data_IF_914950355914
#
_entry.id   IF_914950355914
#
_cell.length_a   1.000
_cell.length_b   1.000
_cell.length_c   1.000
_cell.angle_alpha   90.00
_cell.angle_beta   90.00
_cell.angle_gamma   90.00
#
_symmetry.space_group_name_H-M   'P 1'
#
loop_
_entity.id
_entity.type
_entity.pdbx_description
1 polymer ?
#
# COMPACT_ATOMS: atom_id res chain seq x y z
N UNK A 1 -1.95 6.29 -18.80
CA UNK A 1 -3.10 5.43 -17.96
C UNK A 1 -2.96 5.04 -16.42
N UNK A 2 -3.67 5.39 -15.34
CA UNK A 2 -2.73 5.56 -13.90
C UNK A 2 -2.25 3.74 -13.60
N UNK A 3 -1.17 3.35 -13.11
CA UNK A 3 -1.31 2.23 -12.37
C UNK A 3 -1.82 2.22 -10.83
N UNK A 4 -2.52 1.45 -10.80
CA UNK A 4 -3.30 1.05 -9.21
C UNK A 4 -2.67 0.39 -8.51
N UNK A 5 -1.63 -0.47 -7.41
CA UNK A 5 -0.82 -1.08 -6.78
C UNK A 5 -1.52 -0.91 -5.47
N UNK A 6 -1.98 -2.21 -4.70
CA UNK A 6 -2.37 -2.28 -3.31
C UNK A 6 -1.04 -3.06 -2.37
N UNK A 7 -0.93 -2.48 -1.19
CA UNK A 7 -0.05 -2.89 -0.28
C UNK A 7 -0.80 -3.86 0.82
N UNK A 8 -0.51 -5.15 0.30
CA UNK A 8 -0.77 -6.06 1.22
C UNK A 8 0.01 -6.73 2.14
N UNK A 9 -0.40 -7.31 3.48
CA UNK A 9 -0.02 -8.91 3.51
C UNK A 9 -1.13 -9.23 5.62
N UNK A 10 -1.25 -10.12 5.48
CA UNK A 10 -2.23 -10.61 6.63
C UNK A 10 -1.83 -10.36 7.86
N UNK A 11 -0.41 -10.38 7.78
CA UNK A 11 0.50 -9.58 9.40
C UNK A 11 0.41 -8.28 9.62
N UNK A 12 0.14 -8.15 10.42
CA UNK A 12 0.37 -6.96 11.44
C UNK A 12 2.41 -6.74 11.02
N UNK A 13 2.41 -5.40 11.16
CA UNK A 13 3.83 -4.99 11.77
C UNK A 13 4.99 -5.68 10.62
N UNK A 14 4.68 -5.65 9.36
CA UNK A 14 5.59 -5.96 7.95
C UNK A 14 5.78 -4.94 7.77
N UNK A 15 5.13 -3.62 7.33
CA UNK A 15 5.83 -2.24 6.99
C UNK A 15 5.29 -1.81 5.97
N UNK A 16 3.56 -2.76 5.58
CA UNK A 16 2.71 -1.72 5.24
C UNK A 16 2.43 -0.55 4.50
N UNK A 17 1.80 -0.14 5.54
CA UNK A 17 1.90 1.00 5.71
C UNK A 17 2.84 1.94 5.35
N UNK A 18 4.70 2.04 6.10
CA UNK A 18 5.55 2.33 6.02
C UNK A 18 5.97 2.48 4.49
N UNK A 19 5.96 1.13 3.63
CA UNK A 19 5.89 1.01 2.57
C UNK A 19 4.97 2.07 1.54
N UNK A 20 4.16 1.63 1.53
CA UNK A 20 3.22 2.44 0.73
C UNK A 20 3.66 3.34 1.00
N UNK A 21 3.39 4.66 2.38
CA UNK A 21 3.64 6.28 2.35
C UNK A 21 5.31 6.65 1.46
N UNK A 22 6.31 5.68 1.82
CA UNK A 22 7.17 5.72 1.02
C UNK A 22 7.90 5.61 -0.15
N UNK A 23 7.25 4.84 -0.31
CA UNK A 23 7.04 4.74 -1.91
C UNK A 23 6.13 5.63 -2.67
N UNK A 24 5.40 6.02 -2.36
CA UNK A 24 4.23 6.93 -2.76
C UNK A 24 5.45 8.24 -3.07
N UNK A 25 5.72 9.14 -1.45
CA UNK A 25 6.21 9.98 -1.63
C UNK A 25 7.66 9.63 -2.59
N UNK A 26 8.47 8.94 -2.09
CA UNK A 26 9.68 8.76 -3.55
C UNK A 26 9.09 9.13 -4.71
N UNK A 27 8.24 8.25 -5.26
CA UNK A 27 7.67 8.37 -6.53
C UNK A 27 7.09 9.78 -7.02
N UNK A 28 6.38 10.69 -6.05
CA UNK A 28 6.12 11.89 -6.24
C UNK A 28 7.49 12.79 -6.58
N UNK A 29 8.88 12.49 -5.96
CA UNK A 29 10.20 13.04 -6.16
C UNK A 29 10.65 12.70 -7.10
N UNK A 30 10.10 11.56 -7.54
CA UNK A 30 10.75 10.87 -9.25
C UNK A 30 10.34 12.02 -10.17
N UNK A 31 9.06 12.61 -10.02
CA UNK A 31 8.08 13.36 -11.01
C UNK A 31 6.90 13.01 -10.62
N UNK A 32 6.44 11.75 -10.56
CA UNK A 32 5.27 10.91 -10.88
C UNK A 32 4.33 11.77 -10.22
N UNK A 33 2.96 11.70 -10.71
CA UNK A 33 1.79 11.98 -9.98
C UNK A 33 1.30 10.99 -9.27
N UNK A 34 0.79 11.01 -7.72
CA UNK A 34 0.98 9.59 -7.17
C UNK A 34 -0.48 10.38 -6.16
N UNK A 35 -1.18 9.45 -5.98
CA UNK A 35 -2.81 9.35 -5.03
C UNK A 35 -2.32 8.42 -4.04
N UNK A 36 -2.30 8.45 -3.25
CA UNK A 36 -2.34 7.69 -2.44
C UNK A 36 -3.84 7.28 -1.39
N UNK A 37 -4.09 6.22 -0.93
CA UNK A 37 -5.57 5.40 -0.43
C UNK A 37 -5.24 4.99 0.72
N UNK A 38 -5.21 5.81 1.82
CA UNK A 38 -5.73 4.74 3.21
C UNK A 38 -6.86 3.97 3.34
N UNK A 39 -6.59 2.55 2.89
CA UNK A 39 -7.62 2.26 3.02
C UNK A 39 -7.90 1.15 4.68
N UNK A 40 -7.27 1.39 5.66
CA UNK A 40 -6.58 1.18 7.05
C UNK A 40 -7.42 1.85 8.10
N UNK A 41 -8.87 1.29 8.52
CA UNK A 41 -9.50 1.63 9.77
C UNK A 41 -8.61 2.88 11.07
N UNK A 42 -7.47 1.94 10.79
CA UNK A 42 -6.23 2.73 11.84
C UNK A 42 -5.96 4.35 11.38
N UNK A 43 -6.18 4.63 10.32
CA UNK A 43 -5.47 5.80 9.59
C UNK A 43 -4.14 6.14 9.52
N UNK A 44 -3.23 5.31 9.65
CA UNK A 44 -1.33 5.53 9.88
C UNK A 44 -1.37 6.12 8.83
N UNK A 45 -1.48 5.94 7.17
CA UNK A 45 -0.88 6.16 6.24
C UNK A 45 -1.54 7.65 5.89
N UNK A 46 -3.18 8.01 6.34
CA UNK A 46 -3.41 9.69 6.58
C UNK A 46 -2.34 10.37 7.39
N UNK A 47 -1.92 9.63 8.41
CA UNK A 47 -1.37 10.38 9.59
C UNK A 47 0.18 10.47 9.03
N UNK A 48 0.46 9.29 8.38
CA UNK A 48 2.07 9.15 7.92
C UNK A 48 2.47 10.30 6.72
N UNK A 49 1.27 10.78 5.95
CA UNK A 49 1.29 12.11 5.31
C UNK A 49 0.75 13.63 5.72
N UNK A 50 0.70 13.15 6.92
CA UNK A 50 0.71 15.01 7.37
C UNK A 50 -1.17 15.28 7.68
N UNK A 51 -1.95 14.23 7.53
CA UNK A 51 -3.30 14.58 7.71
C UNK A 51 -3.66 14.47 9.04
N UNK A 52 -4.40 15.02 9.87
CA UNK A 52 -5.05 15.47 10.83
C UNK A 52 -6.38 14.56 10.87
N UNK A 53 -6.02 13.08 11.41
CA UNK A 53 -7.75 12.45 11.49
C UNK A 53 -8.82 12.98 12.53
N UNK A 54 -8.66 14.17 13.06
CA UNK A 54 -9.64 14.43 13.97
C UNK A 54 -9.83 15.92 13.48
N UNK A 55 -11.71 15.83 13.19
CA UNK A 55 -12.35 16.72 12.19
C UNK A 55 -12.49 16.18 10.77
N UNK A 56 -12.46 15.11 10.03
CA UNK A 56 -12.04 14.95 8.84
C UNK A 56 -13.49 14.55 8.86
N UNK A 57 -13.96 14.89 7.83
CA UNK A 57 -15.38 15.38 7.74
C UNK A 57 -15.64 14.33 6.11
N UNK A 58 -14.71 13.93 5.42
CA UNK A 58 -14.59 12.83 4.17
C UNK A 58 -13.75 12.24 4.33
N UNK A 59 -13.68 10.74 3.98
CA UNK A 59 -12.70 9.62 3.70
C UNK A 59 -12.87 8.37 2.69
N UNK A 60 -12.48 7.82 3.06
CA UNK A 60 -12.76 6.30 2.07
C UNK A 60 -14.07 5.80 2.56
N UNK A 61 -14.45 6.11 3.64
CA UNK A 61 -15.95 5.47 3.71
C UNK A 61 -16.58 5.95 3.35
N UNK A 62 -16.89 7.46 2.86
CA UNK A 62 -17.90 7.88 1.83
C UNK A 62 -17.67 7.65 0.43
N UNK A 63 -15.74 7.38 0.04
CA UNK A 63 -15.78 7.21 -1.38
C UNK A 63 -16.09 5.68 -1.43
N UNK A 64 -16.65 4.61 -0.53
CA UNK A 64 -16.60 3.26 -0.97
C UNK A 64 -18.13 3.18 -0.70
N UNK A 65 -18.72 3.60 0.10
CA UNK A 65 -20.16 3.92 0.32
C UNK A 65 -21.00 4.65 -1.10
N UNK A 66 -20.00 5.24 -1.50
CA UNK A 66 -20.47 6.67 -3.34
C UNK A 66 -21.24 7.64 -2.68
N UNK A 67 -21.61 7.82 -1.20
CA UNK A 67 -21.84 9.21 -0.75
C UNK A 67 -21.10 10.14 -1.50
N UNK A 68 -19.83 10.31 -1.84
CA UNK A 68 -19.22 11.39 -2.00
C UNK A 68 -18.04 10.69 -3.61
N UNK A 69 -17.54 11.52 -4.45
CA UNK A 69 -16.80 11.59 -5.20
C UNK A 69 -15.25 11.23 -5.43
N UNK A 70 -14.52 10.66 -5.46
CA UNK A 70 -12.70 10.78 -5.25
C UNK A 70 -12.92 12.06 -5.23
N UNK A 71 -12.37 13.02 -6.34
CA UNK A 71 -12.33 14.41 -6.23
C UNK A 71 -13.20 15.49 -5.36
N UNK A 72 -13.92 14.96 -4.50
CA UNK A 72 -14.96 15.42 -3.09
C UNK A 72 -13.55 15.54 -2.32
N UNK A 73 -13.08 13.99 -2.19
CA UNK A 73 -12.46 13.75 -0.96
C UNK A 73 -10.77 14.14 -0.79
N UNK A 74 -10.34 13.88 -1.88
CA UNK A 74 -8.67 14.13 -1.97
C UNK A 74 -8.64 15.41 -1.14
N UNK A 75 -7.33 15.23 -0.63
CA UNK A 75 -6.34 16.17 -0.31
C UNK A 75 -5.48 16.16 -0.88
N UNK A 76 -4.59 17.53 -1.19
CA UNK A 76 -3.33 17.75 -1.03
C UNK A 76 -2.41 17.65 -0.25
N UNK A 77 -1.12 16.66 -0.35
CA UNK A 77 -0.03 17.37 0.70
C UNK A 77 0.92 17.93 0.80
N UNK A 78 1.64 18.42 1.47
CA UNK A 78 2.45 19.16 1.14
C UNK A 78 4.18 18.59 0.96
N UNK A 79 4.09 17.24 0.10
CA UNK A 79 4.59 16.52 -0.32
C UNK A 79 4.85 16.65 -1.89
N UNK A 80 5.23 16.67 -2.56
CA UNK A 80 5.94 16.83 -4.19
C UNK A 80 4.92 15.77 -4.62
N UNK A 81 3.79 16.28 -5.70
CA UNK A 81 3.34 15.08 -6.22
C UNK A 81 2.43 14.34 -5.86
N UNK A 82 1.79 14.36 -4.33
CA UNK A 82 1.41 13.32 -3.50
C UNK A 82 0.05 13.67 -3.06
N UNK A 83 -0.60 12.88 -3.39
CA UNK A 83 -2.23 13.54 -3.05
C UNK A 83 -2.56 11.97 -2.03
N UNK A 84 -3.93 12.14 -1.21
CA UNK A 84 -4.03 11.43 -0.69
C UNK A 84 -5.76 11.49 -0.43
N UNK A 85 -6.43 10.31 -0.47
CA UNK A 85 -7.86 10.15 0.38
C UNK A 85 -7.32 9.34 1.22
N UNK A 86 -7.79 10.17 2.36
CA UNK A 86 -7.50 10.04 3.92
C UNK A 86 -8.99 8.72 4.66
N UNK A 87 -8.44 8.47 6.29
CA UNK A 87 -9.11 7.92 6.38
C UNK A 87 -9.16 7.96 8.04
N UNK A 88 -10.24 7.48 8.53
CA UNK A 88 -10.36 6.91 10.39
C UNK A 88 -11.34 6.35 10.48
N UNK A 89 -11.36 6.24 11.87
CA UNK A 89 -12.35 4.64 12.35
C UNK A 89 -13.61 4.49 12.24
N UNK A 90 -14.00 5.47 11.53
CA UNK A 90 -15.41 5.18 10.58
C UNK A 90 -15.29 4.36 9.41
N UNK A 91 -14.55 3.65 8.94
CA UNK A 91 -14.20 3.20 7.79
C UNK A 91 -14.52 1.81 8.06
N UNK A 92 -13.90 1.44 9.42
CA UNK A 92 -14.39 -0.13 10.09
C UNK A 92 -15.86 -0.19 10.38
N UNK A 93 -16.95 0.86 10.07
CA UNK A 93 -18.61 0.71 9.85
C UNK A 93 -18.27 -0.24 8.49
N UNK A 94 -17.74 0.65 7.16
CA UNK A 94 -17.55 0.22 5.77
C UNK A 94 -18.13 -0.98 5.58
N UNK A 95 -17.22 -1.50 6.13
CA UNK A 95 -17.06 -3.13 5.76
C UNK A 95 -18.29 -3.78 6.23
N UNK A 96 -19.01 -3.53 7.15
CA UNK A 96 -20.43 -4.01 7.22
C UNK A 96 -21.33 -3.47 5.92
N UNK A 97 -21.31 -2.28 6.09
CA UNK A 97 -22.07 -1.38 5.00
C UNK A 97 -22.04 -1.48 3.64
N UNK A 98 -20.88 -2.12 3.20
CA UNK A 98 -20.30 -2.91 1.84
C UNK A 98 -21.27 -4.04 1.50
N UNK A 99 -21.78 -4.81 2.74
CA UNK A 99 -22.68 -5.89 2.04
C UNK A 99 -24.17 -5.66 1.60
N UNK A 100 -24.61 -4.70 2.20
CA UNK A 100 -25.91 -3.69 1.04
C UNK A 100 -25.91 -3.36 -0.04
N UNK A 101 -24.84 -3.79 -0.50
CA UNK A 101 -24.70 -2.95 -2.01
C UNK A 101 -24.87 -3.63 -2.57
N UNK A 102 -25.52 -3.53 -4.06
CA UNK A 102 -24.80 -4.70 -5.29
C UNK A 102 -23.78 -4.41 -5.86
N UNK A 103 -23.04 -5.29 -5.96
CA UNK A 103 -21.59 -5.33 -6.67
C UNK A 103 -20.41 -4.55 -5.87
N UNK A 104 -20.20 -5.16 -4.67
CA UNK A 104 -20.10 -4.52 -3.27
C UNK A 104 -18.21 -4.97 -3.40
N UNK A 105 -18.15 -5.30 -4.08
CA UNK A 105 -16.13 -5.62 -4.49
C UNK A 105 -15.91 -4.85 -5.55
N UNK A 106 -16.53 -4.29 -6.28
CA UNK A 106 -15.85 -3.27 -7.32
C UNK A 106 -16.40 -1.66 -6.77
N UNK A 107 -16.69 -1.56 -5.71
CA UNK A 107 -17.12 -0.24 -5.10
C UNK A 107 -15.68 0.78 -5.09
N UNK A 108 -14.68 0.35 -4.97
CA UNK A 108 -13.35 1.06 -5.20
C UNK A 108 -13.28 1.39 -6.33
N UNK A 109 -12.83 0.17 -7.42
CA UNK A 109 -13.00 0.56 -8.91
C UNK A 109 -13.72 1.16 -9.65
N UNK A 110 -15.00 1.44 -9.09
CA UNK A 110 -15.84 2.29 -9.48
C UNK A 110 -15.63 3.68 -9.29
N UNK A 111 -15.04 3.86 -7.82
CA UNK A 111 -14.62 5.05 -7.42
C UNK A 111 -13.59 5.90 -8.20
N UNK A 112 -12.77 4.98 -8.46
CA UNK A 112 -11.22 5.31 -8.71
C UNK A 112 -11.48 5.33 -10.16
N UNK A 113 -12.13 4.99 -11.06
CA UNK A 113 -12.36 5.03 -12.38
C UNK A 113 -12.77 6.77 -12.95
N UNK A 114 -13.13 7.63 -12.38
CA UNK A 114 -12.99 9.47 -12.13
C UNK A 114 -11.74 9.82 -12.34
N UNK A 115 -10.50 9.29 -11.51
CA UNK A 115 -9.64 10.04 -11.43
C UNK A 115 -8.10 9.06 -11.76
N UNK A 116 -8.65 7.73 -12.28
CA UNK A 116 -7.11 6.98 -12.70
C UNK A 116 -6.42 8.19 -14.13
N UNK A 117 -6.80 8.56 -14.56
CA UNK A 117 -6.34 8.86 -15.87
C UNK A 117 -5.36 10.59 -15.12
N UNK A 118 -5.83 11.06 -13.98
CA UNK A 118 -5.40 11.86 -13.32
C UNK A 118 -3.84 12.06 -12.64
N UNK A 119 -3.24 10.65 -12.54
CA UNK A 119 -2.36 10.12 -11.56
C UNK A 119 -1.53 9.15 -12.43
N UNK A 120 -0.06 9.27 -12.32
CA UNK A 120 0.32 7.70 -13.22
C UNK A 120 0.57 7.25 -12.28
N UNK A 121 0.19 6.69 -10.35
CA UNK A 121 0.42 5.83 -9.93
C UNK A 121 -0.75 6.10 -8.59
N UNK A 122 -1.62 5.04 -8.72
CA UNK A 122 -2.62 5.58 -7.18
C UNK A 122 -2.26 4.00 -6.05
N UNK A 123 -1.75 4.44 -4.88
CA UNK A 123 -0.93 3.51 -4.32
C UNK A 123 -2.42 3.17 -3.08
N UNK A 124 -2.59 2.00 -2.98
CA UNK A 124 -3.78 1.57 -1.73
C UNK A 124 -3.11 0.51 -0.20
N UNK A 125 -3.04 1.75 0.63
CA UNK A 125 -2.27 1.08 2.09
C UNK A 125 -4.08 -0.23 2.50
N UNK A 126 -3.33 -1.23 2.20
CA UNK A 126 -4.50 -2.30 2.95
C UNK A 126 -4.78 -2.63 4.02
N UNK A 127 -5.58 -2.76 5.18
CA UNK A 127 -5.53 -3.59 6.29
C UNK A 127 -5.11 -5.05 6.60
N UNK A 128 -4.25 -5.37 7.46
CA UNK A 128 -4.26 -6.56 8.19
C UNK A 128 -4.97 -7.77 7.99
N UNK A 129 -6.22 -7.46 7.56
CA UNK A 129 -7.31 -8.48 7.32
C UNK A 129 -7.60 -8.52 5.60
N UNK A 130 -7.80 -9.94 5.39
CA UNK A 130 -8.45 -10.45 4.04
C UNK A 130 -9.87 -9.80 3.62
N UNK A 131 -10.96 -8.81 4.71
CA UNK A 131 -12.17 -8.79 4.26
C UNK A 131 -12.38 -8.03 2.97
N UNK A 132 -13.77 -7.24 2.96
CA UNK A 132 -14.33 -6.73 1.78
C UNK A 132 -13.47 -5.59 2.00
N UNK A 133 -12.77 -5.35 2.16
CA UNK A 133 -12.21 -3.76 1.94
C UNK A 133 -10.60 -4.20 1.18
N UNK A 134 -10.31 -5.46 1.75
CA UNK A 134 -9.02 -6.00 0.65
C UNK A 134 -9.28 -6.52 -0.28
N UNK A 135 -10.63 -6.96 -0.73
CA UNK A 135 -11.20 -7.30 -1.77
C UNK A 135 -11.20 -6.18 -2.77
N UNK A 136 -11.98 -4.80 -2.45
CA UNK A 136 -12.23 -4.07 -3.08
C UNK A 136 -10.60 -3.56 -3.58
N UNK A 137 -9.88 -3.63 -2.57
CA UNK A 137 -8.51 -2.90 -2.94
C UNK A 137 -8.32 -3.59 -4.27
N UNK A 138 -8.05 -4.96 -4.06
CA UNK A 138 -7.84 -5.81 -5.73
C UNK A 138 -8.47 -5.99 -6.55
N UNK A 139 -10.03 -5.92 -6.43
CA UNK A 139 -10.63 -5.83 -7.74
C UNK A 139 -10.57 -4.55 -8.46
N UNK A 140 -9.99 -3.65 -7.95
CA UNK A 140 -9.56 -2.28 -8.03
C UNK A 140 -8.16 -1.98 -8.96
N UNK A 141 -7.14 -2.95 -8.21
CA UNK A 141 -5.78 -2.22 -8.83
C UNK A 141 -4.99 -3.67 -9.67
N UNK A 142 -4.36 -2.79 -10.69
CA UNK A 142 -3.14 -3.36 -11.28
C UNK A 142 -2.30 -4.69 -11.18
N UNK A 143 -1.84 -4.63 -9.88
CA UNK A 143 -1.00 -5.40 -8.85
C UNK A 143 -0.82 -4.88 -7.27
N UNK A 144 -0.26 -6.27 -6.93
CA UNK A 144 0.01 -6.28 -5.62
C UNK A 144 1.52 -6.09 -4.97
N UNK A 145 1.93 -5.12 -4.41
CA UNK A 145 2.99 -5.10 -3.22
C UNK A 145 2.77 -6.06 -2.41
N UNK A 146 3.64 -6.93 -1.69
CA UNK A 146 3.93 -7.78 -0.43
C UNK A 146 5.06 -7.18 0.38
N UNK A 147 5.18 -6.45 1.15
CA UNK A 147 6.08 -5.72 2.09
C UNK A 147 6.28 -7.24 2.91
N UNK A 148 7.17 -8.18 3.20
CA UNK A 148 7.26 -9.06 4.19
C UNK A 148 8.26 -9.10 5.19
N UNK A 149 8.59 -9.90 6.45
CA UNK A 149 9.87 -9.85 6.87
C UNK A 149 10.68 -11.37 6.98
N UNK A 150 11.69 -11.31 7.08
CA UNK A 150 12.12 -12.61 7.04
C UNK A 150 12.52 -13.65 8.14
N UNK A 151 10.61 -13.79 8.23
CA UNK A 151 10.32 -14.13 10.03
C UNK A 151 10.33 -16.03 9.53
N UNK A 152 10.23 -16.79 10.61
CA UNK A 152 9.67 -18.16 11.04
C UNK A 152 8.45 -18.49 9.98
N UNK A 153 7.59 -17.55 10.21
CA UNK A 153 6.41 -17.78 9.32
C UNK A 153 5.74 -17.16 7.95
N UNK A 154 6.80 -16.58 7.83
CA UNK A 154 6.76 -15.24 6.48
C UNK A 154 5.99 -16.09 5.12
N UNK A 155 6.84 -17.33 5.09
CA UNK A 155 6.38 -18.44 3.58
C UNK A 155 5.45 -18.78 3.56
N UNK A 156 4.50 -18.99 5.11
CA UNK A 156 3.20 -19.79 5.13
C UNK A 156 2.43 -18.38 4.85
N UNK A 157 2.62 -17.54 5.43
CA UNK A 157 1.75 -16.48 5.82
C UNK A 157 1.45 -15.79 3.92
N UNK A 158 2.73 -15.48 3.29
CA UNK A 158 3.07 -15.53 1.47
C UNK A 158 1.92 -16.41 1.27
N UNK A 159 2.37 -17.84 1.37
CA UNK A 159 1.39 -18.45 0.46
C UNK A 159 0.07 -18.49 0.77
N UNK A 160 -0.42 -18.50 1.79
CA UNK A 160 -1.90 -18.29 1.90
C UNK A 160 -2.62 -16.57 1.25
N UNK A 161 -1.69 -15.80 1.67
CA UNK A 161 -1.87 -14.66 0.40
C UNK A 161 -1.84 -14.79 -0.88
N UNK A 162 -1.34 -15.93 -1.41
CA UNK A 162 -0.89 -15.89 -3.22
C UNK A 162 -2.38 -16.70 -3.37
N UNK A 163 -2.68 -17.30 -2.42
CA UNK A 163 -3.95 -18.32 -2.58
C UNK A 163 -5.11 -17.62 -2.96
N UNK A 164 -5.12 -16.30 -1.96
CA UNK A 164 -6.31 -15.31 -1.84
C UNK A 164 -6.44 -14.78 -2.94
N UNK A 165 -5.41 -14.08 -3.66
CA UNK A 165 -4.90 -12.79 -4.87
C UNK A 165 -5.65 -13.84 -5.93
N UNK A 166 -4.93 -15.39 -6.07
CA UNK A 166 -5.25 -16.35 -7.08
C UNK A 166 -6.85 -16.37 -6.79
N UNK A 167 -7.92 -16.31 -6.12
CA UNK A 167 -9.03 -16.26 -5.63
C UNK A 167 -9.49 -15.20 -6.18
N UNK A 168 -9.01 -14.00 -6.01
CA UNK A 168 -9.57 -12.50 -6.21
C UNK A 168 -9.66 -12.37 -7.79
N UNK A 169 -7.97 -12.65 -8.16
CA UNK A 169 -8.52 -12.82 -9.75
C UNK A 169 -9.28 -13.65 -10.40
N UNK A 170 -9.49 -14.90 -9.86
CA UNK A 170 -10.40 -15.64 -11.19
C UNK A 170 -11.86 -15.34 -10.50
N UNK A 171 -12.54 -14.26 -9.78
CA UNK A 171 -13.41 -14.07 -9.49
C UNK A 171 -14.06 -12.76 -9.91
N UNK A 172 -13.14 -11.68 -9.29
CA UNK A 172 -13.58 -10.74 -9.72
C UNK A 172 -12.50 -9.65 -10.52
N UNK A 173 -10.81 -9.99 -10.77
CA UNK A 173 -9.94 -9.05 -11.29
C UNK A 173 -9.11 -10.12 -11.95
N UNK A 174 -9.54 -10.40 -13.48
CA UNK A 174 -9.06 -11.55 -14.06
C UNK A 174 -7.43 -10.89 -13.85
N UNK A 175 -7.16 -9.75 -14.46
CA UNK A 175 -5.54 -8.92 -14.91
C UNK A 175 -4.49 -8.66 -13.63
N UNK A 176 -5.35 -8.63 -12.16
CA UNK A 176 -4.54 -9.03 -11.03
C UNK A 176 -3.31 -9.42 -11.10
N UNK A 177 -2.22 -9.32 -10.75
CA UNK A 177 -0.76 -9.62 -10.66
C UNK A 177 -0.37 -9.37 -9.32
N UNK A 178 0.85 -10.06 -8.88
CA UNK A 178 2.07 -9.93 -8.13
C UNK A 178 2.69 -8.94 -8.59
N UNK A 179 2.81 -7.57 -8.58
CA UNK A 179 3.83 -6.56 -8.88
C UNK A 179 5.26 -6.97 -7.97
N UNK A 180 5.13 -7.28 -6.68
CA UNK A 180 6.67 -7.33 -6.12
C UNK A 180 6.33 -8.01 -4.72
N UNK A 181 7.48 -8.63 -4.07
CA UNK A 181 7.47 -9.05 -3.15
C UNK A 181 8.62 -8.11 -2.20
N UNK A 182 8.32 -7.34 -1.41
CA UNK A 182 9.41 -6.31 -0.88
C UNK A 182 9.81 -6.65 0.63
N UNK A 183 11.20 -7.07 0.72
CA UNK A 183 11.90 -7.52 1.90
C UNK A 183 12.03 -6.18 2.87
N UNK A 184 11.18 -6.10 4.14
CA UNK A 184 11.37 -5.07 4.97
C UNK A 184 12.06 -5.44 6.28
N UNK A 185 12.80 -4.46 6.72
CA UNK A 185 13.14 -4.88 8.48
C UNK A 185 14.03 -6.07 7.71
N UNK A 186 15.08 -5.94 7.04
CA UNK A 186 15.84 -6.73 6.50
C UNK A 186 17.49 -6.68 7.42
N UNK A 187 17.69 -7.66 8.09
CA UNK A 187 19.17 -8.02 8.82
C UNK A 187 20.03 -9.04 8.04
N UNK A 188 20.83 -9.16 7.42
CA UNK A 188 21.53 -9.53 6.31
C UNK A 188 22.64 -10.29 7.44
N UNK A 189 22.85 -10.43 8.64
CA UNK A 189 23.66 -11.16 9.74
C UNK A 189 22.84 -12.05 10.23
N UNK A 190 21.40 -12.57 10.06
CA UNK A 190 20.72 -13.26 10.82
C UNK A 190 20.85 -14.73 9.28
N UNK A 191 20.66 -15.67 9.94
CA UNK A 191 21.08 -17.09 8.61
C UNK A 191 19.68 -17.08 8.57
N UNK A 192 18.53 -17.10 8.95
CA UNK A 192 16.55 -16.99 8.95
C UNK A 192 16.64 -16.17 7.94
N UNK A 193 17.28 -14.77 7.83
CA UNK A 193 17.18 -13.94 6.56
C UNK A 193 17.68 -14.40 5.17
N UNK A 194 18.50 -15.55 5.19
CA UNK A 194 19.62 -15.52 4.42
C UNK A 194 18.25 -17.08 3.73
N UNK A 195 17.87 -17.56 4.65
CA UNK A 195 17.17 -18.73 4.20
C UNK A 195 16.05 -18.68 3.87
N UNK A 196 14.95 -17.77 4.18
CA UNK A 196 13.73 -17.00 3.86
C UNK A 196 13.74 -16.59 2.62
N UNK A 197 15.25 -15.25 2.08
CA UNK A 197 15.40 -14.78 0.59
C UNK A 197 15.88 -16.11 -0.63
N UNK A 198 16.56 -16.84 0.60
CA UNK A 198 17.13 -18.44 -0.86
C UNK A 198 15.68 -19.11 -1.28
N UNK A 199 14.68 -19.12 -0.28
CA UNK A 199 13.86 -19.99 -0.47
C UNK A 199 12.41 -19.19 -1.30
N UNK A 200 12.76 -17.17 -1.30
CA UNK A 200 12.10 -16.58 -2.43
C UNK A 200 12.62 -16.46 -3.36
N UNK A 201 13.81 -16.73 -3.86
CA UNK A 201 14.70 -16.60 -5.10
C UNK A 201 13.84 -18.37 -5.80
N UNK A 202 14.03 -19.23 -4.90
CA UNK A 202 13.36 -19.84 -5.86
C UNK A 202 12.26 -20.34 -6.69
N UNK A 203 11.26 -19.51 -6.01
CA UNK A 203 9.97 -19.77 -6.35
C UNK A 203 9.04 -18.08 -6.89
N UNK A 204 9.60 -17.17 -6.48
CA UNK A 204 9.71 -16.28 -6.75
C UNK A 204 10.08 -15.02 -7.08
N UNK A 205 11.62 -15.59 -7.93
CA UNK A 205 12.75 -14.64 -8.00
C UNK A 205 12.32 -13.49 -8.65
N UNK A 206 11.61 -13.19 -9.89
CA UNK A 206 10.99 -12.33 -10.82
C UNK A 206 10.06 -11.40 -10.11
N UNK A 207 9.41 -11.37 -8.88
CA UNK A 207 8.47 -10.97 -8.44
C UNK A 207 9.61 -10.54 -6.87
N UNK A 208 10.29 -10.97 -6.85
CA UNK A 208 11.27 -10.25 -5.48
C UNK A 208 12.06 -8.97 -5.90
N UNK A 209 11.85 -7.47 -4.84
CA UNK A 209 12.63 -6.55 -4.94
C UNK A 209 14.03 -7.06 -4.58
N UNK A 210 15.05 -6.90 -5.37
CA UNK A 210 16.66 -6.33 -5.50
C UNK A 210 16.68 -5.11 -4.20
N UNK A 211 16.21 -4.45 -3.89
CA UNK A 211 16.20 -3.58 -2.87
C UNK A 211 15.44 -3.90 -1.58
N UNK A 212 16.09 -4.62 -0.58
CA UNK A 212 15.72 -4.84 0.67
C UNK A 212 15.66 -3.26 1.38
N UNK A 213 14.51 -3.01 2.34
CA UNK A 213 14.48 -2.23 3.27
C UNK A 213 15.23 -2.59 5.01
N UNK A 214 16.21 -1.96 4.80
CA UNK A 214 16.91 -2.26 6.44
C UNK A 214 16.17 -1.72 7.71
N UNK A 215 16.31 -2.25 8.96
CA UNK A 215 15.58 -1.60 9.91
C UNK A 215 16.18 -0.31 10.16
N UNK A 216 15.41 0.41 10.86
CA UNK A 216 16.23 1.64 10.56
C UNK A 216 14.89 2.87 11.30
N UNK A 217 15.68 3.69 12.55
CA UNK A 217 15.11 4.08 13.61
C UNK A 217 13.88 5.47 12.96
N UNK A 218 14.83 6.23 11.39
CA UNK A 218 13.87 7.21 10.69
C UNK A 218 12.65 6.96 10.56
N UNK A 219 12.64 5.46 9.64
CA UNK A 219 10.90 4.94 9.22
C UNK A 219 10.30 5.01 10.79
N UNK A 220 10.92 4.79 11.67
CA UNK A 220 9.88 4.73 12.76
C UNK A 220 9.50 5.76 13.25
N UNK A 221 10.54 6.96 13.26
CA UNK A 221 10.06 8.46 13.94
C UNK A 221 9.31 9.12 13.04
N UNK A 222 9.28 8.94 11.33
CA UNK A 222 9.00 9.42 10.70
C UNK A 222 7.21 10.04 10.63
N UNK A 223 6.54 8.67 11.09
CA UNK A 223 5.06 9.31 10.99
C UNK A 223 4.79 9.80 12.28
N UNK A 224 5.47 10.02 13.44
CA UNK A 224 5.10 10.95 14.24
C UNK A 224 5.20 12.11 14.18
N UNK A 225 5.87 12.37 13.16
CA UNK A 225 5.89 13.98 12.70
C UNK A 225 4.86 14.57 11.54
N UNK A 226 4.20 13.34 10.98
CA UNK A 226 3.60 13.34 9.63
C UNK A 226 4.31 13.25 8.60
N UNK A 227 5.44 12.74 8.33
CA UNK A 227 6.29 13.39 7.20
C UNK A 227 6.94 11.48 6.72
N UNK A 228 6.50 11.15 5.45
CA UNK A 228 7.88 10.73 4.87
C UNK A 228 8.92 10.74 5.16
N UNK A 229 9.36 9.40 5.27
CA UNK A 229 10.87 9.58 5.49
C UNK A 229 11.71 9.86 5.10
N UNK A 230 11.58 10.64 3.61
CA UNK A 230 12.96 11.31 2.98
C UNK A 230 12.72 12.42 3.66
N UNK A 231 11.18 13.56 3.91
CA UNK A 231 11.20 14.53 4.33
C UNK A 231 11.26 15.03 6.14
N UNK A 232 11.61 13.62 6.26
CA UNK A 232 11.98 13.67 8.02
C UNK A 232 13.81 13.71 7.85
N UNK A 233 13.90 12.85 6.82
CA UNK A 233 15.44 12.94 6.76
C UNK A 233 16.06 12.14 5.78
N UNK A 234 16.24 12.79 4.69
CA UNK A 234 16.91 12.23 3.30
C UNK A 234 18.05 11.67 3.21
N UNK A 235 19.16 12.24 4.25
CA UNK A 235 20.19 10.92 4.46
C UNK A 235 20.18 9.62 5.23
N UNK A 236 18.97 9.39 5.62
CA UNK A 236 19.12 8.25 6.75
C UNK A 236 18.72 7.31 5.28
N UNK A 237 19.34 6.10 6.05
CA UNK A 237 19.44 4.88 4.81
C UNK A 237 18.03 4.01 4.51
N UNK A 238 17.10 4.58 5.23
CA UNK A 238 15.81 4.15 5.08
C UNK A 238 15.04 4.87 4.00
N UNK A 239 15.74 6.48 4.13
CA UNK A 239 14.85 7.21 3.08
C UNK A 239 15.57 7.05 1.70
N UNK A 240 16.77 6.00 1.58
CA UNK A 240 17.30 6.29 0.09
C UNK A 240 17.14 4.61 -0.66
N UNK A 241 16.83 3.83 0.60
CA UNK A 241 16.11 2.54 0.26
C UNK A 241 14.90 2.82 -0.51
N UNK A 242 13.93 3.13 0.36
CA UNK A 242 12.77 3.62 -0.48
C UNK A 242 12.34 4.77 -1.80
N UNK A 243 13.48 5.23 -1.65
CA UNK A 243 13.97 5.81 -3.12
C UNK A 243 14.07 4.64 -4.34
N UNK A 244 15.28 3.99 -3.99
CA UNK A 244 15.59 3.22 -4.59
C UNK A 244 14.55 1.93 -5.11
N UNK A 245 13.62 1.34 -4.06
CA UNK A 245 12.42 0.98 -4.27
C UNK A 245 11.96 1.97 -5.34
N UNK A 246 11.73 2.79 -5.52
CA UNK A 246 10.63 3.53 -5.99
C UNK A 246 10.55 3.72 -7.85
N UNK A 247 12.18 4.11 -7.88
CA UNK A 247 13.34 3.84 -9.34
C UNK A 247 12.65 2.14 -9.67
N UNK A 248 13.16 1.05 -9.08
CA UNK A 248 12.88 0.16 -9.27
C UNK A 248 11.27 -0.79 -9.53
N UNK A 249 10.23 -0.06 -8.93
CA UNK A 249 8.60 -0.38 -9.28
C UNK A 249 8.72 0.78 -10.68
N UNK A 250 8.73 1.30 -11.08
CA UNK A 250 8.96 2.47 -12.05
C UNK A 250 9.46 1.30 -13.32
N UNK A 251 10.22 0.76 -13.24
CA UNK A 251 10.85 0.21 -14.20
C UNK A 251 10.30 -1.41 -14.66
N UNK A 252 9.70 -1.84 -13.20
CA UNK A 252 9.04 -3.16 -13.87
C UNK A 252 7.81 -3.19 -14.02
N UNK A 253 6.70 -1.32 -13.55
CA UNK A 253 5.16 -1.76 -14.37
C UNK A 253 4.70 -0.15 -14.82
#
# INVERSE_FOLDING_TARGET
MGKIISFANQKGGVGKTTSCVNIAASLGLLGYKVLIIDLDPQGNTTSGVGVQKKGLKLSTKELLTGEKSAKEIILETPYQNLSVVPTNTSLAGAEFDLFDFDESEYRMKKALSEVKDEYDYILIDCPPSLGMLTINAFAASDGVIVPMQCEFYALEGLSQLMITINRIKKLYNPDLTVSGILITMYNGRLLLSMQVISELEKHYADKLFDTKISRNVKLTEAPGFGKPAYYHDKNSKGAKEYLDVAKELSTRI
#
